data_IF_358596014617
#
_entry.id   IF_358596014617
#
_cell.length_a   1.000
_cell.length_b   1.000
_cell.length_c   1.000
_cell.angle_alpha   90.00
_cell.angle_beta   90.00
_cell.angle_gamma   90.00
#
_symmetry.space_group_name_H-M   'P 1'
#
loop_
_entity.id
_entity.type
_entity.pdbx_description
1 polymer ?
#
# COMPACT_ATOMS: atom_id res chain seq x y z
N UNK A 1 -9.29 0.51 -10.23
CA UNK A 1 -10.18 0.68 -9.02
C UNK A 1 -11.56 1.22 -10.03
N UNK A 2 -13.03 0.87 -9.58
CA UNK A 2 -13.87 2.07 -9.97
C UNK A 2 -14.95 1.63 -9.00
N UNK A 3 -15.24 3.20 -8.40
CA UNK A 3 -16.47 3.36 -7.20
C UNK A 3 -17.26 4.11 -7.91
N UNK A 4 -18.49 3.95 -8.12
CA UNK A 4 -19.81 4.60 -8.62
C UNK A 4 -20.57 4.77 -7.23
N UNK A 5 -20.41 6.32 -7.22
CA UNK A 5 -21.18 6.77 -5.99
C UNK A 5 -22.73 7.60 -6.56
N UNK A 6 -22.52 7.76 -8.17
CA UNK A 6 -23.80 8.56 -8.47
C UNK A 6 -24.06 7.80 -9.84
N UNK A 7 -25.46 8.41 -10.39
CA UNK A 7 -25.98 7.39 -11.56
C UNK A 7 -25.04 7.94 -12.74
N UNK A 8 -24.48 9.15 -12.89
CA UNK A 8 -23.80 9.43 -13.78
C UNK A 8 -22.22 9.22 -13.98
N UNK A 9 -22.04 8.68 -12.66
CA UNK A 9 -20.39 7.92 -12.81
C UNK A 9 -20.39 7.03 -13.55
N UNK A 10 -19.01 7.19 -14.27
CA UNK A 10 -18.86 6.10 -15.58
C UNK A 10 -18.05 5.15 -15.24
N UNK A 11 -18.27 3.88 -15.69
CA UNK A 11 -17.25 2.62 -15.87
C UNK A 11 -16.23 2.63 -16.21
N UNK A 12 -15.16 2.60 -15.08
CA UNK A 12 -13.57 2.37 -15.99
C UNK A 12 -13.27 0.81 -16.92
N UNK A 13 -13.95 -0.13 -16.51
CA UNK A 13 -13.35 -0.98 -16.68
C UNK A 13 -15.07 -1.97 -18.05
N UNK A 14 -14.53 -3.35 -18.43
CA UNK A 14 -15.47 -4.48 -18.91
C UNK A 14 -16.17 -3.47 -20.26
N UNK A 15 -17.34 -4.39 -20.23
CA UNK A 15 -18.18 -4.09 -22.18
C UNK A 15 -18.52 -2.65 -21.88
N UNK A 16 -18.58 -1.99 -21.11
CA UNK A 16 -19.80 -0.72 -21.00
C UNK A 16 -18.65 0.61 -20.34
N UNK A 17 -17.70 -0.22 -20.89
CA UNK A 17 -16.13 1.03 -20.25
C UNK A 17 -16.63 2.41 -20.97
N UNK A 18 -16.67 3.71 -20.25
CA UNK A 18 -17.06 5.00 -20.79
C UNK A 18 -18.42 5.35 -20.69
N UNK A 19 -19.22 4.08 -20.48
CA UNK A 19 -20.79 4.54 -20.31
C UNK A 19 -21.42 4.93 -18.74
N UNK A 20 -21.89 5.77 -17.77
CA UNK A 20 -22.06 5.61 -17.32
C UNK A 20 -23.64 5.07 -16.46
N UNK A 21 -23.64 4.68 -15.20
CA UNK A 21 -24.37 3.38 -14.06
C UNK A 21 -26.02 3.81 -15.12
N UNK A 22 -26.21 4.68 -15.06
CA UNK A 22 -27.67 5.22 -15.62
C UNK A 22 -28.07 4.66 -16.68
N UNK A 23 -27.40 5.25 -18.05
CA UNK A 23 -26.89 4.57 -19.16
C UNK A 23 -27.01 3.15 -19.32
N UNK A 24 -26.29 2.60 -18.12
CA UNK A 24 -26.06 0.95 -18.25
C UNK A 24 -27.34 0.08 -17.87
N UNK A 25 -27.85 1.03 -16.70
CA UNK A 25 -28.87 0.25 -16.11
C UNK A 25 -30.26 0.09 -17.20
N UNK A 26 -30.03 1.59 -17.98
CA UNK A 26 -31.76 1.69 -18.72
C UNK A 26 -31.37 0.84 -19.95
N UNK A 27 -30.14 0.28 -20.46
CA UNK A 27 -29.72 -0.18 -21.66
C UNK A 27 -29.91 -2.18 -21.41
N UNK A 28 -28.92 -2.55 -20.32
CA UNK A 28 -29.03 -3.56 -19.90
C UNK A 28 -28.83 -4.02 -18.30
N UNK A 29 -29.93 -3.77 -17.17
CA UNK A 29 -29.67 -3.91 -16.09
C UNK A 29 -29.59 -5.18 -15.26
N UNK A 30 -29.30 -6.09 -16.29
CA UNK A 30 -29.01 -7.66 -15.56
C UNK A 30 -27.01 -7.74 -15.28
N UNK A 31 -26.80 -6.43 -16.14
CA UNK A 31 -25.12 -6.37 -16.19
C UNK A 31 -24.87 -5.76 -14.53
N UNK A 32 -25.95 -5.19 -14.22
CA UNK A 32 -25.27 -4.34 -12.97
C UNK A 32 -25.77 -5.50 -11.74
N UNK A 33 -26.17 -6.31 -11.67
CA UNK A 33 -26.58 -7.91 -10.36
C UNK A 33 -24.68 -9.01 -11.29
N UNK A 34 -25.23 -8.83 -12.30
CA UNK A 34 -23.97 -9.78 -13.07
C UNK A 34 -22.55 -8.94 -12.60
N UNK A 35 -22.08 -7.63 -12.39
CA UNK A 35 -20.85 -6.99 -11.81
C UNK A 35 -20.72 -7.31 -10.51
N UNK A 36 -22.05 -7.15 -9.39
CA UNK A 36 -22.19 -7.51 -7.90
C UNK A 36 -21.87 -9.08 -7.83
N UNK A 37 -22.11 -9.77 -8.69
CA UNK A 37 -22.17 -11.38 -8.30
C UNK A 37 -20.74 -11.78 -8.74
N UNK A 38 -20.11 -11.42 -9.79
CA UNK A 38 -18.61 -11.73 -10.94
C UNK A 38 -18.06 -10.80 -10.79
N UNK A 39 -17.85 -9.74 -10.02
CA UNK A 39 -16.76 -8.66 -9.87
C UNK A 39 -16.11 -8.12 -8.86
N UNK A 40 -14.89 -8.37 -8.27
CA UNK A 40 -14.74 -8.73 -6.67
C UNK A 40 -14.39 -7.17 -6.09
N UNK A 41 -14.53 -6.75 -4.84
CA UNK A 41 -14.38 -5.15 -4.82
C UNK A 41 -13.13 -4.40 -5.41
N UNK A 42 -12.34 -5.02 -5.39
CA UNK A 42 -10.76 -4.19 -5.48
C UNK A 42 -11.02 -3.96 -7.33
N UNK A 43 -11.73 -4.59 -7.95
CA UNK A 43 -12.03 -3.66 -9.42
C UNK A 43 -13.64 -3.06 -9.24
N UNK A 44 -14.59 -3.26 -8.96
CA UNK A 44 -15.84 -2.36 -8.70
C UNK A 44 -16.18 -2.16 -7.52
N UNK A 45 -16.90 -1.23 -7.02
CA UNK A 45 -18.03 -1.21 -5.37
C UNK A 45 -18.98 0.35 -6.06
N UNK A 46 -19.85 -0.39 -5.63
CA UNK A 46 -21.35 0.43 -5.99
C UNK A 46 -21.71 1.38 -3.97
N UNK A 47 -21.51 2.44 -3.98
CA UNK A 47 -21.90 3.03 -3.08
C UNK A 47 -23.31 3.21 -2.18
N UNK A 48 -23.44 3.76 -1.25
CA UNK A 48 -24.70 3.66 -1.00
C UNK A 48 -25.57 4.87 -1.56
N UNK A 49 -25.11 5.69 -1.87
CA UNK A 49 -26.00 6.84 -3.11
C UNK A 49 -26.12 6.79 -3.99
N UNK A 50 -25.44 6.13 -4.97
CA UNK A 50 -26.24 5.41 -5.95
C UNK A 50 -27.38 4.62 -6.19
N UNK A 51 -27.39 3.76 -5.10
CA UNK A 51 -28.34 2.60 -4.93
C UNK A 51 -29.73 3.34 -4.57
N UNK A 52 -29.27 4.50 -3.91
CA UNK A 52 -30.29 5.39 -2.88
C UNK A 52 -31.02 5.70 -4.50
N UNK A 53 -30.23 6.40 -5.01
CA UNK A 53 -30.54 6.74 -6.86
C UNK A 53 -31.06 6.25 -7.41
N UNK A 54 -31.06 4.77 -7.68
CA UNK A 54 -31.35 4.10 -7.99
C UNK A 54 -32.84 3.35 -7.66
N UNK A 55 -33.30 3.06 -6.50
CA UNK A 55 -34.48 3.16 -6.07
C UNK A 55 -35.59 4.06 -6.75
N UNK A 56 -34.85 5.78 -6.18
CA UNK A 56 -35.56 6.33 -6.89
C UNK A 56 -35.88 7.00 -8.36
N UNK A 57 -34.82 6.50 -9.03
CA UNK A 57 -35.25 6.79 -10.77
C UNK A 57 -35.82 5.60 -11.28
N UNK A 58 -35.46 4.10 -10.80
CA UNK A 58 -35.53 3.16 -11.54
C UNK A 58 -36.31 2.14 -10.67
N UNK A 59 -37.56 2.25 -10.11
CA UNK A 59 -37.78 1.75 -8.80
C UNK A 59 -38.48 0.62 -9.11
N UNK A 60 -38.38 0.13 -10.72
CA UNK A 60 -38.62 -0.99 -11.35
C UNK A 60 -37.23 -1.81 -11.81
N UNK A 61 -36.22 -1.24 -11.11
CA UNK A 61 -35.05 -2.62 -10.82
C UNK A 61 -35.50 -3.07 -9.55
N UNK A 62 -34.97 -4.46 -9.27
CA UNK A 62 -35.27 -5.30 -8.46
C UNK A 62 -33.88 -5.29 -8.07
N UNK A 63 -33.82 -5.24 -6.32
CA UNK A 63 -32.69 -4.58 -5.18
C UNK A 63 -33.21 -5.48 -4.71
N UNK A 64 -32.52 -7.40 -4.92
CA UNK A 64 -32.70 -8.33 -3.58
C UNK A 64 -31.88 -8.23 -2.30
N UNK A 65 -32.54 -9.19 -1.31
CA UNK A 65 -31.88 -8.83 -0.48
C UNK A 65 -30.47 -9.44 -0.59
N UNK A 66 -29.99 -10.32 -1.30
CA UNK A 66 -28.73 -11.18 -1.85
C UNK A 66 -27.98 -10.04 -2.81
N UNK A 67 -28.57 -9.22 -3.63
CA UNK A 67 -27.75 -7.91 -4.60
C UNK A 67 -26.84 -7.25 -3.24
N UNK A 68 -28.05 -6.71 -2.31
CA UNK A 68 -27.34 -5.54 -1.37
C UNK A 68 -26.18 -6.46 -0.49
N UNK A 69 -26.22 -7.94 -0.08
CA UNK A 69 -25.97 -9.01 0.29
C UNK A 69 -24.17 -8.86 -0.46
N UNK A 70 -24.23 -9.12 -1.30
CA UNK A 70 -23.04 -9.37 -2.47
C UNK A 70 -22.34 -7.67 -2.78
N UNK A 71 -23.08 -6.85 -2.48
CA UNK A 71 -22.76 -5.49 -2.57
C UNK A 71 -21.92 -4.78 -1.68
N UNK A 72 -22.57 -5.25 -0.29
CA UNK A 72 -22.13 -4.99 1.29
C UNK A 72 -20.54 -6.19 1.21
N UNK A 73 -20.53 -7.25 0.43
CA UNK A 73 -19.19 -7.79 0.55
C UNK A 73 -18.17 -7.28 0.06
N UNK A 74 -18.63 -6.91 -1.39
CA UNK A 74 -17.63 -6.20 -1.96
C UNK A 74 -16.96 -5.00 -1.66
N UNK A 75 -17.74 -4.27 -0.88
CA UNK A 75 -17.49 -2.75 -0.29
C UNK A 75 -16.44 -3.27 0.87
N UNK A 76 -16.83 -4.91 1.85
CA UNK A 76 -15.73 -4.99 2.67
C UNK A 76 -14.18 -5.29 2.14
N UNK A 77 -14.11 -6.06 0.77
CA UNK A 77 -13.57 -6.70 0.14
C UNK A 77 -12.54 -4.91 -0.38
N UNK A 78 -13.23 -3.88 -0.63
CA UNK A 78 -12.35 -2.85 -1.21
C UNK A 78 -11.88 -2.61 -0.01
N UNK A 79 -12.46 -2.48 1.58
CA UNK A 79 -11.84 -1.52 2.49
C UNK A 79 -11.00 -2.23 3.63
N UNK A 80 -11.11 -3.87 3.61
CA UNK A 80 -9.59 -4.65 3.72
C UNK A 80 -8.55 -4.46 2.67
N UNK A 81 -8.80 -3.97 1.45
CA UNK A 81 -7.61 -3.96 0.10
C UNK A 81 -7.19 -2.65 0.95
N UNK A 82 -8.18 -1.59 0.71
CA UNK A 82 -7.68 -0.02 1.38
C UNK A 82 -6.63 -0.21 2.88
N UNK A 83 -7.27 -0.85 3.68
CA UNK A 83 -6.41 -0.83 5.00
C UNK A 83 -5.35 -1.93 4.67
N UNK A 84 -4.88 -2.58 3.83
CA UNK A 84 -3.73 -3.37 3.35
C UNK A 84 -2.63 -2.53 2.95
N UNK A 85 -2.63 -1.99 1.84
CA UNK A 85 -2.49 -0.48 1.00
C UNK A 85 -1.88 0.56 1.67
N UNK A 86 -2.87 0.69 2.83
CA UNK A 86 -2.49 2.24 4.04
C UNK A 86 -1.55 1.67 4.93
N UNK A 87 -1.45 0.24 5.21
CA UNK A 87 -0.77 -0.10 6.40
C UNK A 87 0.75 -0.24 5.96
N UNK A 88 0.99 -0.58 4.64
CA UNK A 88 1.62 -0.73 3.79
C UNK A 88 2.63 0.43 3.28
N UNK A 89 1.71 1.74 3.58
CA UNK A 89 2.40 2.98 3.76
C UNK A 89 3.47 3.71 5.20
N UNK A 90 2.55 2.99 6.31
CA UNK A 90 3.04 3.33 7.11
C UNK A 90 4.21 2.19 7.69
N UNK A 91 5.04 2.31 6.39
CA UNK A 91 6.88 1.84 6.18
C UNK A 91 7.53 3.06 6.05
N UNK A 92 7.23 4.56 6.10
CA UNK A 92 7.79 5.17 6.25
C UNK A 92 8.99 5.33 7.44
N UNK A 93 10.10 4.37 7.35
CA UNK A 93 11.41 5.26 7.51
C UNK A 93 11.43 5.93 8.61
N UNK A 94 11.27 5.54 10.72
CA UNK A 94 11.69 5.19 11.68
C UNK A 94 12.77 4.51 11.73
N UNK A 95 14.08 4.68 11.42
CA UNK A 95 15.53 5.00 11.97
C UNK A 95 15.78 4.04 12.90
N UNK A 96 16.32 2.99 11.80
CA UNK A 96 17.52 2.42 12.57
C UNK A 96 18.80 3.18 12.42
N UNK A 97 18.86 4.36 13.56
CA UNK A 97 20.10 4.38 13.40
C UNK A 97 21.02 3.77 14.06
N UNK A 98 21.50 2.33 12.83
CA UNK A 98 23.06 2.06 12.47
C UNK A 98 23.55 3.29 12.83
N UNK A 99 24.91 3.91 13.53
CA UNK A 99 25.51 4.25 14.07
C UNK A 99 26.72 3.99 13.47
N UNK A 100 26.23 3.71 11.66
CA UNK A 100 27.74 3.12 11.02
C UNK A 100 28.43 4.51 10.13
N UNK A 101 28.86 5.28 11.06
CA UNK A 101 29.55 6.26 10.28
C UNK A 101 31.08 4.80 9.60
N UNK A 102 30.62 5.42 8.10
CA UNK A 102 31.54 4.36 7.48
C UNK A 102 33.03 4.28 7.88
N UNK A 103 33.48 2.92 8.76
CA UNK A 103 34.96 3.28 9.08
C UNK A 103 35.79 3.22 8.56
N UNK A 104 36.49 4.71 9.06
CA UNK A 104 37.27 5.73 8.14
C UNK A 104 39.13 4.71 8.55
N UNK A 105 39.86 4.79 7.26
CA UNK A 105 40.69 3.89 7.47
C UNK A 105 42.03 5.12 6.69
N UNK A 106 41.78 6.21 6.86
CA UNK A 106 43.17 7.32 6.31
C UNK A 106 43.80 7.92 7.26
N UNK A 107 43.17 7.75 8.86
CA UNK A 107 44.29 8.47 9.48
C UNK A 107 45.39 7.83 9.98
N UNK A 108 45.58 6.79 10.28
CA UNK A 108 46.36 5.46 10.77
C UNK A 108 47.00 4.63 9.71
N UNK A 109 46.65 4.83 8.47
CA UNK A 109 46.90 4.25 7.50
C UNK A 109 48.80 4.40 7.30
N UNK A 110 48.91 2.81 7.00
CA UNK A 110 50.54 2.24 6.93
C UNK A 110 51.25 2.17 8.94
N UNK A 111 50.07 1.94 9.97
CA UNK A 111 50.46 1.57 10.90
C UNK A 111 50.08 0.43 11.25
N UNK A 112 50.81 -0.65 12.43
CA UNK A 112 50.39 -1.98 12.86
C UNK A 112 48.77 -2.26 12.81
N UNK A 113 48.25 -1.42 13.68
CA UNK A 113 47.37 -1.60 14.16
C UNK A 113 46.00 -1.52 12.98
N UNK A 114 46.25 -0.80 11.98
CA UNK A 114 45.41 -0.79 10.93
C UNK A 114 45.45 -1.82 9.85
N UNK A 115 47.03 -1.64 9.39
CA UNK A 115 47.27 -2.85 8.43
C UNK A 115 47.42 -3.68 8.64
N UNK A 116 48.22 -4.49 9.79
CA UNK A 116 48.39 -6.02 9.84
C UNK A 116 46.98 -6.35 11.04
N UNK A 117 46.45 -5.67 11.90
CA UNK A 117 45.79 -5.88 12.58
C UNK A 117 43.69 -5.73 11.89
N UNK A 118 43.75 -4.79 10.88
CA UNK A 118 42.69 -4.59 10.44
C UNK A 118 42.07 -3.34 10.86
N UNK A 119 42.28 -2.45 12.05
CA UNK A 119 41.54 -1.36 12.92
C UNK A 119 41.06 -0.50 12.09
N UNK A 120 39.90 -0.24 11.96
CA UNK A 120 39.15 1.23 11.91
C UNK A 120 40.03 2.41 12.33
N UNK A 121 39.92 3.75 11.97
CA UNK A 121 40.35 4.85 12.76
C UNK A 121 39.57 4.83 14.07
N UNK A 122 38.68 4.69 14.07
CA UNK A 122 37.52 4.98 14.89
C UNK A 122 37.70 4.35 15.88
N UNK A 123 38.22 2.49 15.72
CA UNK A 123 38.82 1.78 16.90
C UNK A 123 40.32 1.95 17.55
N UNK A 124 41.02 2.76 16.94
CA UNK A 124 42.67 2.99 16.84
C UNK A 124 42.13 4.19 17.85
N UNK A 125 40.96 5.17 17.84
CA UNK A 125 40.50 6.67 19.12
C UNK A 125 39.86 5.67 19.82
N UNK A 126 39.29 4.70 19.59
CA UNK A 126 38.37 4.18 21.15
C UNK A 126 39.22 3.35 22.01
N UNK A 127 39.39 1.94 20.97
CA UNK A 127 40.48 1.21 22.07
C UNK A 127 42.04 1.71 22.36
N UNK A 128 42.84 2.22 21.16
CA UNK A 128 44.06 2.66 21.61
C UNK A 128 44.06 4.10 21.85
N UNK A 129 42.95 5.09 21.89
CA UNK A 129 43.03 6.30 23.16
C UNK A 129 43.66 7.43 21.35
N UNK A 130 43.72 6.91 20.03
CA UNK A 130 44.12 7.43 19.11
C UNK A 130 46.25 7.04 19.16
N UNK A 131 46.37 6.32 20.01
CA UNK A 131 47.92 5.49 19.37
C UNK A 131 47.83 4.28 18.74
N UNK A 132 48.11 3.95 17.80
CA UNK A 132 48.33 2.52 16.68
C UNK A 132 49.20 2.04 16.92
N UNK A 133 50.36 2.08 18.05
CA UNK A 133 50.93 2.00 18.44
C UNK A 133 51.29 0.90 19.65
N UNK A 134 49.79 1.29 20.30
CA UNK A 134 49.80 0.88 21.74
C UNK A 134 49.61 -0.76 21.71
N UNK A 135 50.56 -1.15 22.16
CA UNK A 135 50.52 -2.69 21.84
C UNK A 135 50.08 -2.77 23.82
N UNK A 136 48.80 -3.75 23.82
CA UNK A 136 47.93 -3.54 24.84
C UNK A 136 49.12 -4.65 25.97
N UNK A 137 49.83 -3.73 27.20
CA UNK A 137 50.25 -5.07 27.83
C UNK A 137 49.71 -5.51 28.66
N UNK A 138 49.01 -6.51 28.25
CA UNK A 138 47.97 -7.54 28.91
C UNK A 138 48.65 -8.68 29.83
N UNK A 139 48.61 -7.68 31.34
CA UNK A 139 49.01 -8.52 32.12
C UNK A 139 47.41 -9.30 32.40
#
# INVERSE_FOLDING_TARGET
MTYIEHLDDKFNFGKFTGCSFAEVVEYNPEYISWVVENVSGEICVFGDSVIEELKLLFPQFEISPDFEAMRNQRIAEYEDWEEDYNENEDFDEHGFYDDFEPPTYGRYSGSYAQDEMGYSDDDIDTIFDGDPSAYWNID
#
